data_IF_434373714950
#
_entry.id   IF_434373714950
#
_cell.length_a   1.000
_cell.length_b   1.000
_cell.length_c   1.000
_cell.angle_alpha   90.00
_cell.angle_beta   90.00
_cell.angle_gamma   90.00
#
_symmetry.space_group_name_H-M   'P 1'
#
loop_
_entity.id
_entity.type
_entity.pdbx_description
1 polymer ?
#
# COMPACT_ATOMS: atom_id res chain seq x y z
N UNK A 1 4.62 -17.87 12.72
CA UNK A 1 4.55 -17.39 11.33
C UNK A 1 4.61 -15.98 10.94
N UNK A 2 3.64 -15.27 11.58
CA UNK A 2 3.94 -13.75 11.34
C UNK A 2 4.93 -13.12 11.87
N UNK A 3 5.57 -13.88 12.96
CA UNK A 3 6.83 -12.94 13.99
C UNK A 3 7.93 -13.54 12.71
N UNK A 4 8.05 -14.73 12.13
CA UNK A 4 9.13 -15.21 11.23
C UNK A 4 9.13 -14.05 10.33
N UNK A 5 8.23 -13.76 9.50
CA UNK A 5 7.83 -13.31 8.05
C UNK A 5 8.44 -11.88 8.28
N UNK A 6 7.88 -11.20 9.34
CA UNK A 6 8.12 -10.12 9.63
C UNK A 6 9.57 -9.56 10.19
N UNK A 7 10.52 -10.81 10.48
CA UNK A 7 12.03 -10.62 9.85
C UNK A 7 12.85 -10.11 8.71
N UNK A 8 11.94 -10.87 7.59
CA UNK A 8 12.40 -10.65 6.28
C UNK A 8 12.41 -8.36 5.79
N UNK A 9 11.40 -8.10 6.40
CA UNK A 9 10.77 -6.56 6.34
C UNK A 9 12.14 -5.77 6.35
N UNK A 10 12.88 -6.28 7.63
CA UNK A 10 14.06 -5.83 7.76
C UNK A 10 14.61 -3.92 6.86
N UNK A 11 15.09 -4.25 6.26
CA UNK A 11 15.32 -2.77 5.51
C UNK A 11 14.08 -1.97 4.79
N UNK A 12 12.68 -2.19 4.91
CA UNK A 12 11.66 -1.60 4.56
C UNK A 12 10.39 -1.52 5.14
N UNK A 13 10.98 -1.33 6.59
CA UNK A 13 10.13 -1.12 8.06
C UNK A 13 10.05 0.38 8.01
N UNK A 14 10.65 0.90 7.58
CA UNK A 14 10.07 2.46 7.58
C UNK A 14 9.12 2.93 6.54
N UNK A 15 9.15 2.64 5.31
CA UNK A 15 8.45 2.54 3.89
C UNK A 15 6.85 1.77 4.57
N UNK A 16 6.70 0.67 5.21
CA UNK A 16 5.68 0.06 5.59
C UNK A 16 5.55 0.30 6.71
N UNK A 17 5.55 1.25 7.38
CA UNK A 17 4.79 2.34 8.22
C UNK A 17 4.14 3.05 7.95
N UNK A 18 5.78 4.16 6.84
CA UNK A 18 4.94 4.96 6.29
C UNK A 18 3.44 4.89 5.35
N UNK A 19 3.65 3.54 4.60
CA UNK A 19 2.30 3.57 4.16
C UNK A 19 1.05 4.14 4.63
N UNK A 20 0.68 3.14 5.89
CA UNK A 20 -0.53 3.25 6.55
C UNK A 20 -0.89 5.00 7.12
N UNK A 21 0.42 5.41 7.18
CA UNK A 21 0.33 6.92 7.66
C UNK A 21 -0.53 7.53 6.34
N UNK A 22 -0.16 7.51 5.05
CA UNK A 22 -0.34 8.06 4.03
C UNK A 22 -1.86 7.70 3.82
N UNK A 23 -2.21 6.69 3.99
CA UNK A 23 -3.57 6.20 3.48
C UNK A 23 -4.62 7.00 4.66
N UNK A 24 -4.14 6.63 5.73
CA UNK A 24 -5.22 7.53 7.13
C UNK A 24 -5.35 9.09 6.59
N UNK A 25 -4.20 9.66 6.45
CA UNK A 25 -4.88 11.23 6.03
C UNK A 25 -5.05 11.35 4.65
N UNK A 26 -5.36 10.60 3.75
CA UNK A 26 -6.05 10.28 2.43
C UNK A 26 -7.79 10.52 3.01
N UNK A 27 -8.31 9.17 3.55
CA UNK A 27 -9.18 9.02 3.77
C UNK A 27 -10.03 9.78 4.81
N UNK A 28 -9.41 10.46 5.67
CA UNK A 28 -9.48 11.81 6.19
C UNK A 28 -9.91 13.17 5.23
N UNK A 29 -8.99 13.01 4.44
CA UNK A 29 -9.76 14.32 3.06
C UNK A 29 -10.57 14.09 2.02
N UNK A 30 -10.90 12.60 2.27
CA UNK A 30 -12.03 12.09 1.46
C UNK A 30 -13.40 12.21 2.13
N UNK A 31 -13.26 11.86 3.59
CA UNK A 31 -14.10 12.81 4.04
C UNK A 31 -14.57 13.80 4.43
N UNK A 32 -13.66 14.42 4.35
CA UNK A 32 -13.72 16.08 3.94
C UNK A 32 -14.36 16.60 3.11
N UNK A 33 -14.40 16.03 1.77
CA UNK A 33 -14.97 16.33 0.28
C UNK A 33 -16.76 16.07 0.56
N UNK A 34 -17.36 15.54 1.19
CA UNK A 34 -18.88 15.71 1.07
C UNK A 34 -19.11 16.51 2.24
N UNK A 35 -18.64 17.07 3.16
CA UNK A 35 -18.57 18.01 4.40
C UNK A 35 -19.02 19.75 3.61
N UNK A 36 -17.36 19.46 2.89
CA UNK A 36 -17.80 20.76 2.04
C UNK A 36 -18.68 20.95 0.80
N UNK A 37 -19.16 19.81 0.36
CA UNK A 37 -20.07 19.82 -0.32
C UNK A 37 -21.56 20.34 0.19
N UNK A 38 -21.82 19.68 1.43
CA UNK A 38 -22.91 20.26 2.34
C UNK A 38 -22.67 21.70 2.63
N UNK A 39 -21.62 22.21 3.11
CA UNK A 39 -21.67 23.55 3.16
C UNK A 39 -21.92 24.48 2.02
N UNK A 40 -21.27 23.89 0.71
CA UNK A 40 -21.51 24.36 -0.96
C UNK A 40 -23.35 24.26 -1.06
N UNK A 41 -23.21 23.44 -0.54
CA UNK A 41 -25.36 23.39 -0.68
C UNK A 41 -25.81 24.59 0.02
N UNK A 42 -25.53 24.61 1.24
CA UNK A 42 -26.08 25.28 2.15
C UNK A 42 -25.97 27.14 2.04
N UNK A 43 -24.82 26.96 2.31
CA UNK A 43 -24.53 28.43 1.93
C UNK A 43 -23.88 29.17 0.75
N UNK A 44 -23.92 28.24 -0.40
CA UNK A 44 -23.82 28.46 -1.83
C UNK A 44 -25.06 28.76 -2.42
N UNK A 45 -25.52 27.28 -2.45
CA UNK A 45 -26.99 27.14 -3.86
C UNK A 45 -28.22 27.92 -3.08
N UNK A 46 -28.42 27.32 -1.66
CA UNK A 46 -29.69 27.90 -1.00
C UNK A 46 -29.83 29.55 -1.12
N UNK A 47 -28.64 30.25 -0.72
CA UNK A 47 -28.42 31.79 -1.03
C UNK A 47 -28.50 32.31 -2.14
N UNK A 48 -28.21 31.35 -3.28
CA UNK A 48 -28.12 32.38 -4.44
C UNK A 48 -26.55 32.53 -4.78
N UNK A 49 -25.59 32.65 -3.70
CA UNK A 49 -24.40 33.68 -4.01
C UNK A 49 -23.49 32.81 -4.60
N UNK A 50 -23.34 32.97 -6.18
CA UNK A 50 -22.59 32.65 -7.21
C UNK A 50 -20.91 32.76 -6.76
N UNK A 51 -20.72 33.77 -6.40
CA UNK A 51 -19.31 33.72 -6.34
C UNK A 51 -18.82 33.02 -4.83
N UNK A 52 -19.65 32.60 -3.77
CA UNK A 52 -19.41 31.80 -2.82
C UNK A 52 -19.23 30.38 -3.28
N UNK A 53 -19.88 29.64 -4.48
CA UNK A 53 -19.90 28.59 -5.16
C UNK A 53 -18.58 28.38 -6.20
N UNK A 54 -18.75 29.33 -6.77
CA UNK A 54 -16.93 29.23 -7.20
C UNK A 54 -15.97 29.29 -6.85
N UNK A 55 -15.99 29.82 -5.60
CA UNK A 55 -14.69 30.13 -4.80
C UNK A 55 -14.32 28.31 -4.23
N UNK A 56 -15.93 27.90 -3.84
CA UNK A 56 -15.89 26.64 -2.91
C UNK A 56 -15.57 25.64 -3.86
N UNK A 57 -16.36 25.90 -5.01
CA UNK A 57 -15.78 24.84 -6.07
C UNK A 57 -14.23 24.71 -6.57
N UNK A 58 -13.65 25.80 -6.55
CA UNK A 58 -12.21 26.28 -6.80
C UNK A 58 -11.32 24.98 -5.76
N UNK A 59 -11.69 25.48 -4.60
CA UNK A 59 -10.86 24.72 -2.50
C UNK A 59 -11.34 23.37 -3.34
N UNK A 60 -12.74 23.00 -3.86
CA UNK A 60 -12.96 21.52 -3.77
C UNK A 60 -11.47 21.06 -4.81
N UNK A 61 -12.03 21.30 -5.97
CA UNK A 61 -11.02 20.86 -7.16
C UNK A 61 -9.84 21.02 -6.47
N UNK A 62 -8.63 21.70 -5.64
CA UNK A 62 -7.83 21.79 -4.87
C UNK A 62 -7.73 20.76 -4.27
N UNK A 63 -8.53 20.02 -3.53
CA UNK A 63 -8.40 19.55 -2.39
C UNK A 63 -7.98 18.05 -2.81
N UNK A 64 -9.45 17.58 -4.31
CA UNK A 64 -9.41 16.60 -4.42
C UNK A 64 -8.16 16.48 -4.96
N UNK A 65 -7.48 17.22 -6.03
CA UNK A 65 -5.98 17.17 -6.92
C UNK A 65 -4.67 16.39 -5.67
N UNK A 66 -4.89 17.02 -4.11
CA UNK A 66 -3.93 16.51 -3.62
C UNK A 66 -4.87 15.40 -2.60
N UNK A 67 -5.58 15.21 -2.56
CA UNK A 67 -6.26 13.62 -2.26
C UNK A 67 -5.61 12.02 -3.37
N UNK A 68 -5.49 12.88 -4.23
CA UNK A 68 -5.43 12.13 -5.48
C UNK A 68 -3.37 11.90 -5.46
N UNK A 69 -2.95 13.12 -5.36
CA UNK A 69 -1.49 12.88 -5.25
C UNK A 69 -0.81 12.17 -3.67
N UNK A 70 -2.12 12.30 -3.05
CA UNK A 70 -1.33 11.25 -1.12
C UNK A 70 -1.83 9.87 -1.89
N UNK A 71 -2.89 9.50 -2.57
CA UNK A 71 -3.14 7.73 -2.57
C UNK A 71 -2.20 7.58 -3.68
N UNK A 72 -1.96 8.46 -4.61
CA UNK A 72 -0.69 7.60 -5.54
C UNK A 72 0.36 8.07 -5.03
N UNK A 73 0.70 8.34 -3.96
CA UNK A 73 2.02 8.15 -3.23
C UNK A 73 1.80 7.15 -1.93
N UNK A 74 0.94 7.18 -1.44
CA UNK A 74 0.73 6.17 -0.52
C UNK A 74 0.85 4.46 -1.43
N UNK A 75 0.33 4.48 -2.69
CA UNK A 75 -0.19 3.28 -3.47
C UNK A 75 1.75 2.67 -3.94
N UNK A 76 2.07 4.12 -4.17
CA UNK A 76 3.72 4.18 -4.80
C UNK A 76 4.67 3.12 -3.58
N UNK A 77 4.58 3.56 -2.63
CA UNK A 77 5.33 3.57 -1.07
C UNK A 77 4.98 1.99 -0.51
N UNK A 78 3.85 1.73 -0.86
CA UNK A 78 3.13 0.50 -0.17
C UNK A 78 3.67 -0.51 -1.17
N UNK A 79 3.39 -0.30 -2.46
CA UNK A 79 4.12 -1.38 -3.77
C UNK A 79 5.43 -1.47 -3.55
N UNK A 80 6.40 -0.26 -3.27
CA UNK A 80 7.62 -0.46 -2.99
C UNK A 80 8.04 -1.72 -1.61
N UNK A 81 7.41 -1.11 -0.74
CA UNK A 81 7.25 -1.83 0.57
C UNK A 81 7.23 -3.91 0.46
N UNK A 82 6.00 -3.44 -0.34
CA UNK A 82 5.64 -5.06 -0.79
C UNK A 82 6.64 -6.18 -1.11
N UNK A 83 6.90 -5.03 -2.54
CA UNK A 83 8.62 -5.76 -3.57
C UNK A 83 9.59 -5.70 -2.93
N UNK A 84 9.87 -4.65 -1.87
CA UNK A 84 11.05 -5.07 -1.04
C UNK A 84 10.92 -6.42 -0.10
N UNK A 85 9.73 -6.47 0.37
CA UNK A 85 9.88 -7.72 0.93
C UNK A 85 9.92 -8.86 0.68
N UNK A 86 9.15 -8.78 -0.31
CA UNK A 86 9.32 -10.03 -1.45
C UNK A 86 10.75 -10.19 -2.20
N UNK A 87 11.56 -9.82 -2.13
CA UNK A 87 13.15 -9.86 -2.57
C UNK A 87 13.93 -10.39 -1.27
N UNK A 88 13.36 -10.13 -0.19
CA UNK A 88 14.22 -10.27 1.19
C UNK A 88 13.87 -11.85 1.30
N UNK A 89 12.26 -11.72 1.73
CA UNK A 89 11.64 -13.54 1.74
C UNK A 89 12.17 -14.23 0.22
N UNK A 90 12.46 -14.22 -1.20
CA UNK A 90 13.20 -14.98 -1.61
C UNK A 90 14.73 -15.01 -1.25
N UNK A 91 15.47 -14.02 -1.05
CA UNK A 91 17.02 -14.29 -0.64
C UNK A 91 16.87 -15.24 0.50
N UNK A 92 16.48 -14.89 1.29
CA UNK A 92 16.37 -16.01 2.94
C UNK A 92 16.17 -17.76 2.56
N UNK A 93 15.06 -17.78 1.72
CA UNK A 93 14.39 -18.89 1.30
C UNK A 93 15.65 -19.33 0.71
N UNK A 94 16.20 -18.87 -0.26
CA UNK A 94 17.39 -19.09 -1.16
C UNK A 94 18.52 -19.88 -0.07
N UNK A 95 18.79 -19.29 1.05
CA UNK A 95 19.81 -19.15 1.53
C UNK A 95 19.54 -20.87 2.27
N UNK A 96 18.78 -21.03 2.93
CA UNK A 96 17.97 -21.81 3.93
C UNK A 96 17.86 -23.24 2.72
N UNK A 97 17.83 -22.91 1.12
CA UNK A 97 17.49 -23.60 0.38
C UNK A 97 19.40 -24.59 0.26
N UNK A 98 19.82 -23.99 0.19
CA UNK A 98 21.39 -24.30 -0.23
C UNK A 98 22.38 -25.36 0.80
N UNK A 99 21.34 -24.96 2.70
CA UNK A 99 22.14 -25.35 3.43
C UNK A 99 21.02 -26.89 3.55
N UNK A 100 20.22 -27.25 2.53
CA UNK A 100 19.60 -29.12 2.71
C UNK A 100 20.73 -30.04 2.12
N UNK A 101 20.72 -31.13 3.39
CA UNK A 101 21.24 -32.46 2.84
C UNK A 101 20.15 -32.60 1.25
N UNK A 102 21.12 -33.80 0.43
CA UNK A 102 20.70 -34.17 -0.46
C UNK A 102 19.22 -35.07 -0.28
N UNK A 103 19.35 -35.68 0.98
CA UNK A 103 17.82 -36.40 1.30
C UNK A 103 16.55 -35.84 1.47
N UNK A 104 17.20 -34.29 1.52
CA UNK A 104 15.67 -33.26 1.70
C UNK A 104 15.47 -33.14 -0.11
N UNK A 105 16.27 -33.17 -0.49
CA UNK A 105 15.66 -32.69 -2.18
C UNK A 105 15.08 -33.55 -2.76
N UNK A 106 15.14 -34.77 -2.11
CA UNK A 106 14.27 -36.13 -2.98
C UNK A 106 13.15 -35.82 -2.88
N UNK A 107 13.42 -35.70 -1.42
CA UNK A 107 11.61 -35.37 -0.37
C UNK A 107 10.62 -34.21 -1.18
N UNK A 108 11.22 -33.32 -1.83
CA UNK A 108 10.80 -32.38 -2.47
C UNK A 108 11.48 -31.63 -3.61
N UNK A 109 10.69 -32.47 -4.65
CA UNK A 109 10.89 -32.60 -6.21
C UNK A 109 11.54 -30.69 -6.10
N UNK A 110 12.51 -30.71 -7.09
CA UNK A 110 12.72 -29.35 -7.35
C UNK A 110 12.10 -28.38 -8.23
N UNK A 111 11.35 -29.00 -8.57
CA UNK A 111 10.42 -28.39 -9.54
C UNK A 111 9.05 -27.33 -8.80
N UNK A 112 8.66 -28.03 -7.30
CA UNK A 112 7.75 -27.54 -5.96
C UNK A 112 8.93 -26.64 -5.40
N UNK A 113 9.55 -26.05 -5.04
CA UNK A 113 10.65 -25.69 -4.09
C UNK A 113 10.91 -24.22 -5.28
N UNK A 114 10.91 -24.59 -6.39
CA UNK A 114 11.06 -23.79 -7.60
C UNK A 114 9.67 -22.52 -7.58
N UNK A 115 8.30 -23.08 -7.90
CA UNK A 115 7.16 -22.83 -7.59
C UNK A 115 7.01 -22.01 -5.74
N UNK A 116 7.12 -22.42 -4.53
CA UNK A 116 7.47 -21.95 -3.31
C UNK A 116 8.39 -20.95 -3.71
N UNK A 117 9.36 -20.65 -4.51
CA UNK A 117 10.33 -19.34 -4.35
C UNK A 117 9.19 -18.38 -4.63
N UNK A 118 8.35 -19.00 -6.07
CA UNK A 118 8.18 -17.60 -7.20
C UNK A 118 6.69 -17.53 -6.48
N UNK A 119 5.85 -18.56 -6.97
CA UNK A 119 4.16 -18.64 -7.00
C UNK A 119 3.98 -17.81 -5.26
N UNK A 120 4.74 -18.86 -4.48
CA UNK A 120 4.06 -18.62 -3.17
C UNK A 120 3.75 -17.17 -2.34
N UNK A 121 5.54 -17.01 -2.81
CA UNK A 121 6.29 -15.58 -2.26
C UNK A 121 5.49 -14.15 -3.06
N UNK A 122 5.36 -14.69 -4.25
CA UNK A 122 4.07 -13.48 -5.07
C UNK A 122 2.74 -13.62 -4.73
N UNK A 123 2.55 -14.45 -3.74
CA UNK A 123 0.86 -14.71 -3.42
C UNK A 123 0.90 -13.64 -1.85
N UNK A 124 1.53 -13.67 -1.34
CA UNK A 124 2.19 -13.48 -0.17
C UNK A 124 2.77 -11.66 -0.52
N UNK A 125 3.60 -11.47 -1.38
CA UNK A 125 3.50 -10.37 -1.75
C UNK A 125 1.90 -9.34 -2.37
N UNK A 126 0.79 -9.92 -2.50
CA UNK A 126 -0.24 -9.29 -2.93
C UNK A 126 -1.31 -9.11 -1.45
N UNK A 127 -0.62 -10.15 -0.71
CA UNK A 127 -2.10 -10.12 0.81
C UNK A 127 -0.95 -9.02 1.86
N UNK A 128 0.30 -8.39 1.27
CA UNK A 128 0.62 -7.05 2.12
C UNK A 128 0.50 -5.87 1.13
N UNK A 129 -0.56 -5.59 0.18
CA UNK A 129 -0.81 -4.35 -0.06
C UNK A 129 -2.24 -4.79 -0.02
#
# INVERSE_FOLDING_TARGET
MVKTLSKSIRQYKKLSLLSPLFVIGEVIIEMLIPYLVGILIDNGIMKGNMSYISKMGLLLLIITIVSLILGASASYVSAHAAAGFAANLRKDMFYHMQDYSFENIDRFSSASLVTRLTTDVNNCKWHIK
#
